data_IF_911984674879
#
_entry.id   IF_911984674879
#
_cell.length_a   1.000
_cell.length_b   1.000
_cell.length_c   1.000
_cell.angle_alpha   90.00
_cell.angle_beta   90.00
_cell.angle_gamma   90.00
#
_symmetry.space_group_name_H-M   'P 1'
#
loop_
_entity.id
_entity.type
_entity.pdbx_description
1 polymer ?
#
# COMPACT_ATOMS: atom_id res chain seq x y z
N UNK A 1 10.07 -17.23 2.07
CA UNK A 1 9.54 -17.22 3.05
C UNK A 1 9.76 -16.41 4.19
N UNK A 2 8.75 -15.75 4.87
CA UNK A 2 9.36 -15.67 5.97
C UNK A 2 7.90 -16.15 6.83
N UNK A 3 8.01 -17.26 7.40
CA UNK A 3 6.94 -17.84 7.82
C UNK A 3 7.30 -17.52 9.80
N UNK A 4 6.31 -16.71 10.58
CA UNK A 4 6.56 -16.55 11.83
C UNK A 4 6.58 -17.72 12.88
N UNK A 5 7.29 -17.33 13.67
CA UNK A 5 7.88 -18.56 14.63
C UNK A 5 6.74 -19.62 15.31
N UNK A 6 5.47 -18.75 15.57
CA UNK A 6 4.43 -20.05 16.08
C UNK A 6 3.80 -20.43 14.92
N UNK A 7 4.29 -20.40 13.42
CA UNK A 7 3.61 -21.22 12.35
C UNK A 7 5.00 -22.15 11.95
N UNK A 8 5.99 -21.80 12.66
CA UNK A 8 6.90 -22.87 12.69
C UNK A 8 6.84 -24.00 13.29
N UNK A 9 6.44 -23.41 14.65
CA UNK A 9 6.37 -24.71 16.15
C UNK A 9 4.91 -25.39 16.04
N UNK A 10 3.70 -24.49 14.97
CA UNK A 10 2.55 -25.00 14.47
C UNK A 10 2.89 -26.51 13.50
N UNK A 11 3.56 -26.38 12.77
CA UNK A 11 4.21 -27.13 11.20
C UNK A 11 4.96 -28.56 12.38
N UNK A 12 5.87 -28.02 13.34
CA UNK A 12 6.84 -29.55 13.60
C UNK A 12 5.63 -29.84 14.75
N UNK A 13 5.04 -29.38 15.22
CA UNK A 13 3.66 -30.06 16.31
C UNK A 13 2.74 -30.71 15.58
N UNK A 14 2.70 -30.38 14.29
CA UNK A 14 1.75 -31.35 13.33
C UNK A 14 2.63 -32.21 12.18
N UNK A 15 4.08 -32.53 12.41
CA UNK A 15 5.01 -33.51 11.99
C UNK A 15 5.20 -33.30 10.45
N UNK A 16 4.70 -31.67 10.36
CA UNK A 16 4.17 -31.26 8.43
C UNK A 16 5.26 -30.35 8.04
N UNK A 17 5.69 -30.46 6.59
CA UNK A 17 6.74 -29.22 6.75
C UNK A 17 6.01 -28.10 6.40
N UNK A 18 6.34 -26.87 6.72
CA UNK A 18 5.78 -25.37 6.99
C UNK A 18 4.83 -24.63 5.49
N UNK A 19 5.60 -25.41 4.35
CA UNK A 19 4.69 -25.40 3.58
C UNK A 19 3.64 -26.11 3.20
N UNK A 20 3.01 -27.36 3.89
CA UNK A 20 2.09 -28.09 3.49
C UNK A 20 1.05 -27.42 4.76
N UNK A 21 1.75 -27.03 6.05
CA UNK A 21 0.99 -26.25 7.01
C UNK A 21 0.30 -25.18 5.47
N UNK A 22 0.77 -24.13 4.86
CA UNK A 22 0.57 -23.04 4.23
C UNK A 22 -0.63 -23.88 3.34
N UNK A 23 -0.23 -25.00 2.37
CA UNK A 23 -1.25 -25.30 1.83
C UNK A 23 -2.77 -26.52 2.54
N UNK A 24 -2.57 -26.24 4.01
CA UNK A 24 -3.75 -27.04 4.20
C UNK A 24 -4.50 -25.94 5.52
N UNK A 25 -3.59 -24.51 5.57
CA UNK A 25 -4.57 -22.92 5.81
C UNK A 25 -5.27 -22.70 4.53
N UNK A 26 -4.82 -22.48 3.27
CA UNK A 26 -5.60 -22.50 1.94
C UNK A 26 -6.55 -23.12 1.60
N UNK A 27 -6.84 -24.14 2.12
CA UNK A 27 -7.81 -25.21 1.86
C UNK A 27 -8.77 -25.42 2.61
N UNK A 28 -8.73 -24.94 3.92
CA UNK A 28 -9.77 -24.98 4.89
C UNK A 28 -10.61 -23.70 4.74
N UNK A 29 -12.59 -24.28 4.60
CA UNK A 29 -13.20 -23.45 4.76
C UNK A 29 -13.60 -22.77 5.50
N UNK A 30 -13.50 -20.79 5.30
CA UNK A 30 -13.63 -19.79 6.01
C UNK A 30 -14.71 -20.10 7.59
N UNK A 31 -16.25 -21.12 6.94
CA UNK A 31 -17.23 -21.21 8.05
C UNK A 31 -16.46 -22.36 9.38
N UNK A 32 -16.60 -21.88 10.35
CA UNK A 32 -16.08 -22.69 11.46
C UNK A 32 -14.42 -22.44 12.02
N UNK A 33 -13.26 -21.60 11.61
CA UNK A 33 -12.34 -21.03 11.66
C UNK A 33 -12.53 -19.89 12.91
N UNK A 34 -12.22 -19.56 14.08
CA UNK A 34 -12.20 -18.72 14.82
C UNK A 34 -11.01 -17.65 14.76
N UNK A 35 -10.31 -17.29 13.33
CA UNK A 35 -9.47 -17.19 12.94
C UNK A 35 -8.95 -16.08 13.04
N UNK A 36 -7.45 -15.68 13.48
CA UNK A 36 -7.07 -14.79 12.97
C UNK A 36 -7.15 -14.25 11.14
N UNK A 37 -7.10 -13.78 10.30
CA UNK A 37 -7.83 -13.20 9.11
C UNK A 37 -5.93 -13.67 8.84
N UNK A 38 -5.86 -14.47 8.03
CA UNK A 38 -4.54 -14.64 6.60
C UNK A 38 -4.91 -14.07 5.52
N UNK A 39 -3.59 -13.30 4.99
CA UNK A 39 -3.33 -12.90 3.80
C UNK A 39 -2.27 -13.81 2.87
N UNK A 40 -2.48 -13.74 1.71
CA UNK A 40 -1.58 -15.02 1.11
C UNK A 40 -1.41 -13.84 -0.02
N UNK A 41 0.23 -13.27 0.10
CA UNK A 41 1.27 -12.86 -1.12
C UNK A 41 1.63 -13.43 -2.04
N UNK A 42 1.65 -13.47 -3.44
CA UNK A 42 2.44 -14.00 -4.26
C UNK A 42 3.19 -12.99 -4.89
N UNK A 43 4.41 -13.41 -5.50
CA UNK A 43 5.42 -12.54 -5.68
C UNK A 43 5.27 -11.90 -6.45
N UNK A 44 4.22 -11.93 -7.71
CA UNK A 44 3.93 -11.14 -8.14
C UNK A 44 3.15 -10.07 -8.08
N UNK A 45 1.92 -10.19 -7.21
CA UNK A 45 1.14 -9.32 -6.21
C UNK A 45 1.73 -8.49 -5.01
N UNK A 46 2.70 -8.84 -4.84
CA UNK A 46 3.90 -8.46 -3.99
C UNK A 46 4.99 -7.21 -5.15
N UNK A 47 5.38 -7.26 -6.17
CA UNK A 47 5.74 -6.58 -7.33
C UNK A 47 5.04 -5.76 -8.00
N UNK A 48 3.71 -6.02 -7.86
CA UNK A 48 2.62 -4.89 -8.24
C UNK A 48 2.51 -3.80 -6.94
N UNK A 49 2.45 -4.12 -5.71
CA UNK A 49 2.36 -3.56 -4.69
C UNK A 49 3.45 -2.76 -4.88
N UNK A 50 4.85 -3.19 -4.89
CA UNK A 50 6.19 -2.12 -4.89
C UNK A 50 6.01 -0.92 -5.96
N UNK A 51 5.27 -1.87 -7.19
CA UNK A 51 5.51 -0.19 -8.29
C UNK A 51 4.46 0.44 -8.18
N UNK A 52 3.64 0.55 -7.45
CA UNK A 52 2.19 1.10 -6.91
C UNK A 52 2.79 2.14 -5.81
N UNK A 53 3.42 1.65 -5.05
CA UNK A 53 4.13 2.33 -3.33
C UNK A 53 4.96 3.29 -4.53
N UNK A 54 5.99 3.45 -5.44
CA UNK A 54 6.62 4.05 -5.94
C UNK A 54 6.18 5.28 -6.78
N UNK A 55 5.16 4.61 -7.50
CA UNK A 55 4.39 5.72 -8.59
C UNK A 55 3.67 6.87 -7.34
N UNK A 56 3.00 6.28 -6.56
CA UNK A 56 2.97 7.01 -5.70
C UNK A 56 3.68 8.27 -4.60
N UNK A 57 4.97 7.00 -4.26
CA UNK A 57 5.97 8.67 -4.03
C UNK A 57 6.34 9.42 -4.37
N UNK A 58 6.81 8.98 -6.06
CA UNK A 58 6.81 9.96 -7.52
C UNK A 58 5.97 10.90 -7.50
N UNK A 59 4.48 11.01 -7.50
CA UNK A 59 3.89 11.93 -7.89
C UNK A 59 2.97 12.22 -6.69
N UNK A 60 3.51 12.05 -5.13
CA UNK A 60 3.67 12.83 -3.68
C UNK A 60 4.86 13.86 -4.12
N UNK A 61 5.97 13.40 -4.70
CA UNK A 61 7.31 14.67 -4.45
C UNK A 61 7.09 15.55 -5.59
N UNK A 62 6.16 15.34 -6.91
CA UNK A 62 5.94 16.04 -7.71
C UNK A 62 4.81 17.17 -7.61
N UNK A 63 3.47 17.10 -6.12
CA UNK A 63 3.22 17.91 -5.59
C UNK A 63 3.52 18.83 -4.50
N UNK A 64 4.29 18.28 -4.13
CA UNK A 64 5.07 18.79 -3.18
C UNK A 64 6.83 19.86 -3.91
N UNK A 65 7.13 19.85 -4.80
CA UNK A 65 7.59 20.05 -5.73
C UNK A 65 7.04 21.69 -6.55
N UNK A 66 5.53 21.15 -7.24
CA UNK A 66 4.73 22.18 -8.01
C UNK A 66 4.58 23.45 -6.71
N UNK A 67 4.20 22.93 -5.33
CA UNK A 67 4.24 23.96 -4.17
C UNK A 67 5.28 24.78 -3.99
N UNK A 68 6.18 24.39 -3.98
CA UNK A 68 7.44 24.57 -3.88
C UNK A 68 7.80 25.59 -4.66
N UNK A 69 7.60 25.77 -5.97
CA UNK A 69 7.95 26.59 -7.06
C UNK A 69 6.35 27.64 -7.07
N UNK A 70 5.50 27.66 -6.42
CA UNK A 70 4.44 28.15 -6.29
C UNK A 70 4.58 29.44 -5.34
N UNK A 71 5.53 28.79 -3.85
CA UNK A 71 5.62 29.33 -2.74
C UNK A 71 7.18 30.09 -3.35
N UNK A 72 7.94 29.80 -3.93
CA UNK A 72 9.08 30.23 -4.26
C UNK A 72 8.96 31.60 -5.16
N UNK A 73 8.09 31.82 -6.09
CA UNK A 73 7.73 32.69 -7.12
C UNK A 73 6.71 33.98 -6.09
N UNK A 74 5.87 33.69 -5.37
CA UNK A 74 4.93 34.06 -4.11
C UNK A 74 6.20 35.28 -3.71
N UNK A 75 7.13 34.80 -3.00
CA UNK A 75 8.18 35.29 -1.76
C UNK A 75 8.77 36.31 -2.74
N UNK A 76 9.03 36.11 -4.56
CA UNK A 76 9.90 36.95 -5.12
C UNK A 76 8.66 37.96 -5.77
N UNK A 77 7.66 37.90 -5.49
CA UNK A 77 6.99 38.96 -6.53
C UNK A 77 6.79 38.97 -7.62
N UNK A 78 6.78 37.69 -8.44
CA UNK A 78 7.42 37.41 -9.67
C UNK A 78 6.32 36.75 -10.60
N UNK A 79 5.30 36.73 -10.25
CA UNK A 79 4.59 35.80 -10.33
C UNK A 79 2.88 36.56 -10.53
N UNK A 80 2.39 36.95 -11.74
CA UNK A 80 1.11 37.58 -11.75
C UNK A 80 0.05 36.53 -10.79
N UNK A 81 -1.16 37.41 -10.12
CA UNK A 81 -2.19 36.55 -9.39
C UNK A 81 -2.12 35.78 -10.07
N UNK A 82 -2.55 35.84 -12.15
CA UNK A 82 -3.53 34.57 -12.52
C UNK A 82 -2.32 33.41 -12.72
N UNK A 83 -1.20 33.46 -13.04
CA UNK A 83 -0.46 32.41 -12.49
C UNK A 83 -0.18 31.76 -11.78
N UNK A 84 -0.38 31.88 -10.21
CA UNK A 84 0.06 31.32 -9.23
C UNK A 84 -1.63 30.68 -9.03
N UNK A 85 -3.08 31.05 -8.91
CA UNK A 85 -4.07 30.47 -9.35
C UNK A 85 -3.86 29.13 -10.27
N UNK A 86 -3.76 29.70 -11.55
CA UNK A 86 -3.51 28.63 -12.55
C UNK A 86 -2.43 27.13 -11.79
N UNK A 87 -1.37 27.65 -11.42
CA UNK A 87 -0.99 26.51 -10.61
C UNK A 87 -0.84 25.69 -9.41
N UNK A 88 -1.71 26.68 -8.46
CA UNK A 88 -2.57 26.33 -7.71
C UNK A 88 -4.04 25.08 -7.67
N UNK A 89 -4.43 25.58 -9.05
CA UNK A 89 -5.39 24.73 -9.79
C UNK A 89 -4.98 23.40 -10.38
N UNK A 90 -3.53 23.49 -10.50
CA UNK A 90 -2.94 22.34 -11.19
C UNK A 90 -2.78 21.34 -10.23
N UNK A 91 -1.73 21.96 -8.81
CA UNK A 91 -1.83 21.45 -7.62
C UNK A 91 -3.14 20.65 -7.23
N UNK A 92 -4.34 21.28 -7.14
CA UNK A 92 -5.45 21.13 -6.46
C UNK A 92 -5.81 19.80 -7.37
N UNK A 93 -5.90 19.81 -8.68
CA UNK A 93 -5.86 18.28 -9.30
C UNK A 93 -5.03 17.33 -9.07
N UNK A 94 -4.03 17.42 -9.12
CA UNK A 94 -3.22 16.71 -8.71
C UNK A 94 -3.44 15.68 -7.03
N UNK A 95 -4.09 16.62 -6.33
CA UNK A 95 -4.02 16.17 -5.02
C UNK A 95 -5.54 15.73 -4.71
N UNK A 96 -6.44 15.90 -5.72
CA UNK A 96 -7.72 15.17 -5.80
C UNK A 96 -7.54 13.62 -6.50
N UNK A 97 -6.56 13.65 -7.63
CA UNK A 97 -6.33 12.40 -8.03
C UNK A 97 -5.68 11.37 -6.72
N UNK A 98 -4.85 11.88 -6.48
CA UNK A 98 -3.58 11.50 -4.92
C UNK A 98 -4.88 11.16 -4.08
N UNK A 99 -5.91 11.83 -3.76
CA UNK A 99 -7.10 11.36 -2.40
C UNK A 99 -7.77 10.30 -3.03
N UNK A 100 -8.11 10.40 -4.14
CA UNK A 100 -9.08 9.14 -4.88
C UNK A 100 -8.73 7.73 -4.88
N UNK A 101 -7.14 7.79 -5.57
CA UNK A 101 -6.26 6.16 -5.35
C UNK A 101 -6.27 5.70 -4.26
N UNK A 102 -6.10 6.87 -3.17
CA UNK A 102 -5.56 6.58 -1.76
C UNK A 102 -7.07 6.11 -1.09
N UNK A 103 -7.79 6.72 -1.19
CA UNK A 103 -9.08 6.10 -0.91
C UNK A 103 -9.42 4.71 -1.08
N UNK A 104 -9.94 3.96 -2.43
CA UNK A 104 -9.31 2.87 -3.09
C UNK A 104 -8.29 2.10 -2.26
N UNK A 105 -7.18 2.68 -2.42
CA UNK A 105 -6.36 0.96 -1.30
C UNK A 105 -6.52 1.44 0.55
N UNK A 106 -7.38 2.19 0.78
CA UNK A 106 -7.18 2.58 2.39
C UNK A 106 -7.73 1.52 2.68
N UNK A 107 -8.90 0.85 2.24
CA UNK A 107 -9.68 -0.13 3.01
C UNK A 107 -9.10 -1.52 2.82
N UNK A 108 -8.43 -2.09 1.35
CA UNK A 108 -7.57 -2.74 1.45
C UNK A 108 -6.38 -2.86 1.73
N UNK A 109 -5.65 -1.83 2.14
CA UNK A 109 -4.38 -1.84 2.94
C UNK A 109 -5.00 -2.07 4.33
N UNK A 110 -5.49 -1.33 4.50
CA UNK A 110 -6.24 -1.64 6.29
C UNK A 110 -6.07 -3.47 6.97
N UNK A 111 -7.12 -3.70 5.55
CA UNK A 111 -7.45 -5.31 5.50
C UNK A 111 -6.33 -5.89 6.11
N UNK A 112 -4.94 -5.81 5.16
CA UNK A 112 -3.60 -6.35 4.74
C UNK A 112 -2.85 -6.13 6.01
N UNK A 113 -2.83 -4.77 6.55
CA UNK A 113 -2.36 -4.07 7.82
C UNK A 113 -2.32 -5.06 9.30
N UNK A 114 -4.03 -5.43 9.31
CA UNK A 114 -4.86 -6.31 10.37
C UNK A 114 -4.67 -8.02 9.71
N UNK A 115 -3.87 -8.09 8.96
CA UNK A 115 -3.78 -9.53 8.61
C UNK A 115 -2.51 -10.20 9.12
N UNK A 116 -2.33 -11.45 9.21
CA UNK A 116 -1.35 -12.09 9.44
C UNK A 116 -0.82 -12.67 8.00
N UNK A 117 0.33 -12.02 7.36
CA UNK A 117 0.92 -11.85 5.73
C UNK A 117 1.70 -13.60 5.95
N UNK A 118 1.27 -13.93 5.17
CA UNK A 118 2.05 -15.75 4.53
C UNK A 118 2.62 -15.34 3.25
N UNK A 119 3.66 -15.37 3.26
CA UNK A 119 4.32 -14.99 1.18
C UNK A 119 4.69 -16.27 0.79
N UNK A 120 3.84 -16.37 -0.16
CA UNK A 120 4.04 -17.86 -1.11
C UNK A 120 5.38 -17.69 -2.08
#
# INVERSE_FOLDING_TARGET
MHVGEADVERADALGITTSALVRLLLQLPAEGVAARRHVVLDLACANRLYRELNQWGYQRNQAAHALNRIAYHLRREAMDASDVLEELASVGRQLERLHERTGELAAPVRKVAEARLLFL
#
